data_IF_246789837437
#
_entry.id   IF_246789837437
#
_cell.length_a   1.000
_cell.length_b   1.000
_cell.length_c   1.000
_cell.angle_alpha   90.00
_cell.angle_beta   90.00
_cell.angle_gamma   90.00
#
_symmetry.space_group_name_H-M   'P 1'
#
loop_
_entity.id
_entity.type
_entity.pdbx_description
1 polymer ?
#
# COMPACT_ATOMS: atom_id res chain seq x y z
N UNK A 1 18.07 10.38 39.76
CA UNK A 1 17.56 10.91 38.31
C UNK A 1 17.95 9.93 37.72
N UNK A 2 16.59 9.26 37.03
CA UNK A 2 17.15 8.80 35.26
C UNK A 2 17.97 9.29 34.95
N UNK A 3 18.71 9.03 33.81
CA UNK A 3 19.60 9.21 32.89
C UNK A 3 18.71 9.83 31.70
N UNK A 4 18.19 10.05 31.20
CA UNK A 4 17.61 10.82 29.90
C UNK A 4 18.59 10.18 28.78
N UNK A 5 18.06 8.79 28.16
CA UNK A 5 18.69 8.42 26.84
C UNK A 5 18.74 9.33 26.18
N UNK A 6 20.08 9.18 24.87
CA UNK A 6 20.52 10.08 24.15
C UNK A 6 19.61 10.94 22.71
N UNK A 7 18.54 11.63 22.98
CA UNK A 7 17.95 12.14 22.15
C UNK A 7 17.04 11.36 21.15
N UNK A 8 16.06 10.67 21.60
CA UNK A 8 14.67 10.74 21.25
C UNK A 8 14.65 11.94 20.40
N UNK A 9 14.39 12.10 19.22
CA UNK A 9 14.01 13.37 18.51
C UNK A 9 12.57 13.20 17.82
N UNK A 10 11.57 13.51 17.87
CA UNK A 10 10.40 13.35 16.91
C UNK A 10 10.32 13.51 15.57
N UNK A 11 10.19 12.28 14.80
CA UNK A 11 10.52 12.41 13.11
C UNK A 11 9.18 13.30 12.52
N UNK A 12 8.07 12.63 13.26
CA UNK A 12 6.41 13.30 12.91
C UNK A 12 5.78 13.73 14.35
N UNK A 13 4.59 14.66 13.66
CA UNK A 13 3.69 14.61 14.85
C UNK A 13 2.79 13.37 15.54
N UNK A 14 2.84 13.64 17.23
CA UNK A 14 1.88 12.59 17.51
C UNK A 14 1.14 12.52 17.09
N UNK A 15 0.09 13.91 17.08
CA UNK A 15 -1.19 13.77 16.69
C UNK A 15 -1.38 13.93 14.92
N UNK A 16 -2.26 13.43 14.46
CA UNK A 16 -2.79 12.92 13.08
C UNK A 16 -4.22 13.41 12.85
N UNK A 17 -4.53 13.59 11.16
CA UNK A 17 -5.73 13.76 11.17
C UNK A 17 -5.88 12.11 10.38
N UNK A 18 -7.65 12.25 11.23
CA UNK A 18 -7.93 10.72 10.12
C UNK A 18 -9.23 11.20 9.29
N UNK A 19 -8.94 10.46 8.14
CA UNK A 19 -10.39 10.44 7.27
C UNK A 19 -10.66 8.95 7.04
N UNK A 20 -12.32 8.88 7.12
CA UNK A 20 -12.71 7.45 6.92
C UNK A 20 -12.88 7.45 5.13
N UNK A 21 -12.51 6.24 4.90
CA UNK A 21 -12.39 5.90 3.45
C UNK A 21 -11.85 4.25 3.33
N UNK A 22 -12.62 3.88 2.22
CA UNK A 22 -12.50 2.04 2.34
C UNK A 22 -11.68 2.30 0.82
N UNK A 23 -10.57 1.62 1.60
CA UNK A 23 -9.61 1.60 -0.04
C UNK A 23 -9.86 -0.54 0.04
N UNK A 24 -10.14 -0.57 -1.19
CA UNK A 24 -10.30 -1.87 -1.65
C UNK A 24 -8.69 -2.66 -1.77
N UNK A 25 -8.49 -3.75 -1.25
CA UNK A 25 -7.12 -4.18 -1.43
C UNK A 25 -7.62 -5.67 -1.87
N UNK A 26 -7.31 -6.13 -3.09
CA UNK A 26 -7.71 -7.16 -3.39
C UNK A 26 -6.24 -8.24 -4.12
N UNK A 27 -5.21 -8.09 -3.81
CA UNK A 27 -4.42 -8.43 -3.66
C UNK A 27 -3.75 -8.65 -2.32
N UNK A 28 -3.17 -9.66 -1.49
CA UNK A 28 -2.51 -9.94 -0.31
C UNK A 28 -1.01 -9.13 -0.29
N UNK A 29 -0.48 -9.45 -1.03
CA UNK A 29 0.51 -8.59 -0.97
C UNK A 29 0.82 -7.72 -1.73
N UNK A 30 0.29 -6.74 -2.60
CA UNK A 30 0.40 -5.86 -3.23
C UNK A 30 -0.39 -4.37 -2.11
N UNK A 31 0.56 -3.43 -1.79
CA UNK A 31 0.14 -2.53 -0.90
C UNK A 31 0.23 -1.20 -1.74
N UNK A 32 0.64 -0.85 -3.14
CA UNK A 32 0.84 0.44 -3.26
C UNK A 32 -0.06 0.83 -4.36
N UNK A 33 -1.66 1.39 -3.24
CA UNK A 33 -2.87 1.82 -3.49
C UNK A 33 -3.18 3.27 -3.63
N UNK A 34 -2.53 3.89 -2.87
CA UNK A 34 -2.67 5.42 -2.85
C UNK A 34 -1.74 6.00 -3.16
N UNK A 35 -2.27 7.26 -3.71
CA UNK A 35 -0.94 7.98 -4.60
C UNK A 35 -1.76 9.70 -4.43
N UNK A 36 -0.41 10.95 -4.56
CA UNK A 36 -0.69 11.95 -4.39
C UNK A 36 -0.16 12.64 -5.21
N UNK A 37 -0.85 13.57 -5.95
CA UNK A 37 0.14 13.77 -7.08
C UNK A 37 1.00 15.37 -6.58
N UNK A 38 1.94 15.10 -7.18
CA UNK A 38 2.99 16.66 -6.58
C UNK A 38 2.57 18.11 -6.51
N UNK A 39 1.63 17.81 -7.73
CA UNK A 39 1.24 19.64 -8.00
C UNK A 39 -0.08 19.75 -7.34
N UNK A 40 -1.06 19.22 -7.01
CA UNK A 40 -1.96 18.48 -6.25
C UNK A 40 -1.95 18.05 -4.64
N UNK A 41 -0.99 18.70 -3.93
CA UNK A 41 -0.54 17.47 -2.72
C UNK A 41 -1.56 17.47 -1.57
N UNK A 42 -2.45 18.57 -1.95
CA UNK A 42 -4.13 18.17 -0.47
C UNK A 42 -4.81 17.12 -1.52
N UNK A 43 -4.33 16.71 -2.37
CA UNK A 43 -5.62 15.49 -3.25
C UNK A 43 -4.93 14.30 -2.84
N UNK A 44 -5.63 12.96 -2.80
CA UNK A 44 -4.66 11.75 -2.43
C UNK A 44 -5.67 10.80 -3.51
N UNK A 45 -5.95 9.87 -3.99
CA UNK A 45 -6.10 9.01 -5.27
C UNK A 45 -6.60 7.62 -4.39
N UNK A 46 -7.12 7.10 -4.54
CA UNK A 46 -7.13 5.35 -4.26
C UNK A 46 -8.63 4.62 -4.75
N UNK A 47 -8.34 3.25 -4.78
CA UNK A 47 -9.49 2.33 -5.65
C UNK A 47 -10.22 1.97 -3.77
N UNK A 48 -11.80 2.10 -4.87
CA UNK A 48 -12.62 1.45 -4.14
C UNK A 48 -13.48 0.74 -5.05
N UNK A 49 -13.01 -0.42 -4.87
CA UNK A 49 -13.98 -1.89 -5.91
C UNK A 49 -12.79 -1.10 -7.33
N UNK A 50 -13.55 -1.20 -8.05
CA UNK A 50 -13.55 -0.60 -9.41
C UNK A 50 -13.51 1.03 -10.01
N UNK A 51 -13.97 1.28 -8.61
CA UNK A 51 -14.39 3.53 -8.59
C UNK A 51 -12.70 3.68 -7.99
N UNK A 52 -12.38 4.90 -8.85
CA UNK A 52 -11.62 5.57 -8.24
C UNK A 52 -11.70 6.68 -7.34
N UNK A 53 -11.05 6.97 -6.41
CA UNK A 53 -11.94 8.16 -5.42
C UNK A 53 -10.92 9.03 -5.38
N UNK A 54 -11.27 10.34 -4.90
CA UNK A 54 -10.13 11.44 -4.65
C UNK A 54 -11.04 11.81 -3.67
N UNK A 55 -9.77 11.80 -2.37
CA UNK A 55 -9.86 12.64 -1.01
C UNK A 55 -9.20 13.77 -0.60
N UNK A 56 -9.98 14.82 -0.63
CA UNK A 56 -9.27 16.22 -0.40
C UNK A 56 -9.12 15.76 1.42
N UNK A 57 -7.54 16.09 1.68
CA UNK A 57 -6.51 15.94 2.81
C UNK A 57 -6.99 17.31 3.59
N UNK A 58 -7.30 17.77 3.47
CA UNK A 58 -8.04 19.01 4.27
C UNK A 58 -9.09 18.74 5.35
N UNK A 59 -10.21 18.46 4.32
CA UNK A 59 -11.63 18.51 5.32
C UNK A 59 -12.21 17.22 4.76
N UNK A 60 -11.54 16.00 4.35
CA UNK A 60 -12.13 14.71 4.14
C UNK A 60 -12.94 14.20 3.24
N UNK A 61 -13.28 15.47 2.36
CA UNK A 61 -14.39 15.02 0.92
C UNK A 61 -13.83 13.97 0.29
N UNK A 62 -14.43 13.22 -0.07
CA UNK A 62 -14.38 12.14 -0.36
C UNK A 62 -15.40 12.36 -2.09
N UNK A 63 -15.01 11.74 -3.18
CA UNK A 63 -15.34 12.13 -4.60
C UNK A 63 -14.90 11.38 -4.94
N UNK A 64 -15.91 9.97 -5.76
CA UNK A 64 -15.58 9.50 -7.35
C UNK A 64 -15.23 10.48 -8.85
N UNK A 65 -14.01 9.89 -9.12
CA UNK A 65 -13.48 10.61 -9.85
C UNK A 65 -13.49 9.85 -11.45
N UNK A 66 -13.17 8.53 -11.11
CA UNK A 66 -13.41 7.71 -11.99
C UNK A 66 -13.78 5.71 -12.27
N UNK A 67 -14.48 5.30 -13.18
CA UNK A 67 -14.34 3.98 -12.91
C UNK A 67 -14.11 3.50 -13.77
N UNK A 68 -13.17 1.93 -13.49
CA UNK A 68 -12.20 1.40 -13.93
C UNK A 68 -13.30 0.20 -14.28
N UNK A 69 -12.60 -0.54 -15.68
CA UNK A 69 -13.70 -1.97 -16.37
C UNK A 69 -13.26 -2.84 -15.41
N UNK A 70 -12.82 -2.86 -14.74
CA UNK A 70 -11.33 -3.79 -13.40
C UNK A 70 -11.18 -2.83 -11.88
N UNK A 71 -10.95 -4.03 -11.53
CA UNK A 71 -10.33 -3.37 -9.79
C UNK A 71 -9.41 -2.87 -10.27
N UNK A 72 -8.55 -2.31 -9.73
CA UNK A 72 -6.94 -1.76 -9.67
C UNK A 72 -6.17 -2.80 -8.62
N UNK A 73 -5.61 -3.03 -8.91
CA UNK A 73 -3.91 -3.19 -8.44
C UNK A 73 -2.82 -2.47 -7.94
N UNK A 74 -2.26 -1.81 -8.18
CA UNK A 74 -1.89 -0.35 -8.65
C UNK A 74 -2.34 0.29 -8.72
N UNK A 75 -1.92 1.74 -8.50
CA UNK A 75 -2.68 3.35 -9.11
C UNK A 75 -1.44 4.06 -9.25
N UNK A 76 -1.28 5.15 -9.95
CA UNK A 76 -0.47 6.72 -9.55
C UNK A 76 -1.43 7.66 -10.66
N UNK A 77 -1.28 9.15 -10.21
CA UNK A 77 -1.49 10.43 -10.73
C UNK A 77 -0.99 11.05 -10.69
N UNK A 78 -0.93 11.98 -12.28
CA UNK A 78 -0.75 13.36 -11.89
C UNK A 78 -2.28 14.17 -11.76
N UNK A 79 -1.73 15.28 -11.93
CA UNK A 79 -2.90 16.39 -11.72
C UNK A 79 -4.12 16.06 -12.57
N UNK A 80 -3.93 15.86 -13.71
CA UNK A 80 -4.67 15.76 -15.02
C UNK A 80 -5.13 14.16 -15.39
N UNK A 81 -4.03 13.14 -14.92
CA UNK A 81 -3.69 11.81 -15.53
C UNK A 81 -3.91 10.61 -14.18
N UNK A 82 -5.39 9.92 -14.89
CA UNK A 82 -5.21 9.19 -13.40
C UNK A 82 -4.93 7.53 -14.32
N UNK A 83 -3.92 6.52 -13.70
CA UNK A 83 -3.88 5.72 -14.58
C UNK A 83 -3.70 4.19 -13.38
N UNK A 84 -4.76 3.45 -13.84
CA UNK A 84 -4.06 2.14 -13.06
C UNK A 84 -3.86 0.30 -13.62
N UNK A 85 -3.16 -0.46 -13.03
CA UNK A 85 -2.99 -1.27 -13.39
C UNK A 85 -3.74 -2.58 -12.71
N UNK A 86 -3.90 -3.50 -13.28
CA UNK A 86 -4.64 -4.82 -12.51
C UNK A 86 -4.81 -6.46 -13.43
N UNK A 87 -5.83 -7.32 -13.47
CA UNK A 87 -5.91 -8.20 -13.52
C UNK A 87 -7.29 -8.52 -14.31
N UNK A 88 -7.73 -8.69 -15.15
CA UNK A 88 -9.12 -9.29 -16.05
C UNK A 88 -9.36 -10.54 -14.90
N UNK A 89 -10.54 -9.85 -14.33
CA UNK A 89 -11.52 -10.80 -13.86
C UNK A 89 -12.26 -12.06 -14.35
N UNK A 90 -12.01 -13.28 -14.31
CA UNK A 90 -12.66 -14.54 -14.67
C UNK A 90 -13.98 -14.42 -14.43
N UNK A 91 -14.97 -13.67 -13.67
CA UNK A 91 -16.30 -13.83 -13.45
C UNK A 91 -16.75 -12.81 -14.42
N UNK A 92 -15.91 -11.82 -15.33
CA UNK A 92 -16.93 -11.45 -16.42
C UNK A 92 -16.97 -12.20 -18.06
N UNK A 93 -16.16 -13.20 -17.80
CA UNK A 93 -16.37 -13.96 -18.79
C UNK A 93 -17.56 -15.18 -19.33
N UNK A 94 -17.95 -15.34 -17.95
CA UNK A 94 -19.36 -16.18 -17.61
C UNK A 94 -20.74 -15.64 -18.62
N UNK A 95 -20.59 -14.50 -18.60
CA UNK A 95 -21.87 -13.67 -18.42
C UNK A 95 -22.11 -12.89 -20.42
N UNK A 96 -21.05 -13.13 -20.88
CA UNK A 96 -21.29 -12.94 -22.66
C UNK A 96 -21.70 -13.80 -23.41
N UNK A 97 -22.57 -15.36 -22.68
CA UNK A 97 -22.97 -16.10 -23.55
C UNK A 97 -22.37 -16.65 -24.99
N UNK A 98 -21.01 -16.68 -24.93
CA UNK A 98 -20.06 -17.22 -25.93
C UNK A 98 -20.09 -18.39 -25.47
N UNK A 99 -20.32 -19.17 -26.04
CA UNK A 99 -19.98 -20.73 -26.15
C UNK A 99 -18.91 -21.22 -24.88
N UNK A 100 -19.19 -22.06 -24.14
CA UNK A 100 -18.47 -22.72 -22.70
C UNK A 100 -17.46 -23.30 -23.06
N UNK A 101 -16.91 -23.48 -24.12
CA UNK A 101 -15.84 -24.54 -25.20
C UNK A 101 -14.86 -23.94 -25.81
N UNK A 102 -14.94 -22.64 -26.03
CA UNK A 102 -13.74 -21.71 -26.52
C UNK A 102 -13.17 -21.09 -25.17
N UNK A 103 -11.91 -21.85 -25.37
CA UNK A 103 -10.77 -20.81 -24.83
C UNK A 103 -11.29 -20.39 -23.07
N UNK A 104 -10.64 -21.46 -22.14
CA UNK A 104 -9.73 -21.31 -20.95
C UNK A 104 -8.26 -19.90 -21.12
N UNK A 105 -8.87 -18.86 -21.68
CA UNK A 105 -7.73 -17.74 -22.12
C UNK A 105 -7.41 -17.82 -20.93
N UNK A 106 -5.95 -17.57 -20.58
CA UNK A 106 -5.19 -16.65 -19.08
C UNK A 106 -6.02 -15.70 -19.11
N UNK A 107 -6.25 -14.95 -17.75
CA UNK A 107 -6.62 -14.46 -17.22
C UNK A 107 -5.51 -13.14 -17.19
N UNK A 108 -5.62 -12.53 -18.55
CA UNK A 108 -4.53 -10.93 -19.65
C UNK A 108 -4.62 -9.97 -17.74
N UNK A 109 -3.39 -9.51 -18.01
CA UNK A 109 -2.99 -7.91 -17.50
C UNK A 109 -4.17 -6.68 -18.13
N UNK A 110 -4.41 -5.97 -16.94
CA UNK A 110 -5.10 -4.58 -17.64
C UNK A 110 -4.46 -3.68 -17.20
N UNK A 111 -4.77 -2.31 -17.93
CA UNK A 111 -3.95 -1.23 -17.81
C UNK A 111 -5.22 0.15 -18.17
N UNK A 112 -5.53 1.25 -17.27
CA UNK A 112 -6.51 1.86 -18.10
C UNK A 112 -5.90 3.42 -17.33
N UNK A 113 -6.81 4.31 -18.21
CA UNK A 113 -5.99 5.80 -18.37
C UNK A 113 -7.33 6.18 -18.10
N UNK A 114 -7.35 7.38 -16.89
CA UNK A 114 -8.54 8.32 -17.24
C UNK A 114 -7.87 9.48 -17.34
N UNK A 115 -8.46 10.94 -18.41
CA UNK A 115 -8.03 11.77 -18.14
C UNK A 115 -8.93 13.13 -17.65
N UNK A 116 -8.61 13.35 -16.79
CA UNK A 116 -9.16 14.09 -15.96
C UNK A 116 -9.42 15.79 -16.44
N UNK A 117 -8.66 15.79 -17.35
CA UNK A 117 -8.83 17.02 -18.01
C UNK A 117 -10.44 17.07 -18.87
N UNK A 118 -10.16 15.79 -19.78
CA UNK A 118 -11.46 15.53 -20.80
C UNK A 118 -12.45 14.71 -20.58
N UNK A 119 -12.43 14.08 -19.13
CA UNK A 119 -13.18 13.45 -18.84
C UNK A 119 -13.06 11.63 -18.97
N UNK A 120 -12.19 11.67 -20.68
CA UNK A 120 -12.10 10.07 -21.10
C UNK A 120 -11.17 9.27 -20.71
N UNK A 121 -11.99 8.15 -20.94
CA UNK A 121 -11.36 6.51 -20.21
C UNK A 121 -11.06 5.84 -21.53
N UNK A 122 -9.87 5.42 -21.51
CA UNK A 122 -9.34 4.28 -21.94
C UNK A 122 -8.86 2.92 -21.29
N UNK A 123 -9.11 1.70 -21.91
CA UNK A 123 -8.28 0.33 -21.08
C UNK A 123 -7.99 -0.61 -22.15
N UNK A 124 -7.49 -1.37 -22.02
CA UNK A 124 -7.17 -2.26 -22.38
C UNK A 124 -6.24 -3.41 -21.63
N UNK A 125 -6.09 -4.76 -22.89
CA UNK A 125 -4.97 -5.42 -22.40
C UNK A 125 -3.19 -5.38 -22.48
N UNK A 126 -2.61 -5.00 -21.77
CA UNK A 126 -1.64 -5.23 -21.27
C UNK A 126 -0.35 -6.28 -20.51
N UNK A 127 0.13 -7.01 -21.45
CA UNK A 127 0.85 -8.42 -20.69
C UNK A 127 -0.06 -9.61 -20.11
N UNK A 128 0.68 -10.38 -19.99
CA UNK A 128 -0.04 -12.02 -20.20
C UNK A 128 -0.39 -12.42 -18.78
N UNK A 129 0.25 -11.40 -17.80
CA UNK A 129 -0.29 -11.45 -16.22
C UNK A 129 -0.53 -10.38 -15.66
N UNK A 130 -1.22 -10.07 -14.24
CA UNK A 130 -1.19 -9.13 -13.59
C UNK A 130 -0.59 -8.32 -13.83
N UNK A 131 -0.79 -6.79 -14.07
CA UNK A 131 0.04 -5.51 -13.96
C UNK A 131 0.14 -5.36 -12.16
N UNK A 132 1.05 -5.43 -11.65
CA UNK A 132 1.41 -5.14 -10.41
C UNK A 132 1.89 -4.24 -9.74
N UNK A 133 2.60 -3.11 -10.56
CA UNK A 133 2.67 -1.85 -9.84
C UNK A 133 2.71 -1.27 -11.36
N UNK A 134 2.40 0.60 -11.32
CA UNK A 134 2.97 1.47 -12.23
C UNK A 134 3.66 2.37 -11.82
N UNK A 135 4.24 3.02 -12.66
CA UNK A 135 5.16 4.69 -12.73
C UNK A 135 5.26 5.02 -13.66
N UNK A 136 4.89 6.20 -12.84
CA UNK A 136 4.23 7.36 -14.36
C UNK A 136 6.19 8.63 -14.36
N UNK A 137 5.93 8.68 -15.17
CA UNK A 137 7.55 9.87 -15.45
C UNK A 137 6.99 10.62 -16.82
N UNK A 138 7.90 11.78 -16.75
CA UNK A 138 7.72 12.79 -17.35
C UNK A 138 9.34 12.90 -18.15
N UNK A 139 8.59 13.00 -19.50
CA UNK A 139 10.04 12.29 -20.30
C UNK A 139 10.07 13.69 -21.20
N UNK A 140 9.92 14.45 -21.01
CA UNK A 140 9.75 15.78 -21.48
C UNK A 140 8.20 16.59 -21.00
N UNK A 141 8.09 17.71 -21.12
CA UNK A 141 7.33 18.79 -20.99
C UNK A 141 5.62 18.22 -21.19
N UNK A 142 5.64 17.55 -22.60
CA UNK A 142 4.85 16.94 -23.66
C UNK A 142 4.47 15.84 -23.88
N UNK A 143 5.87 14.98 -22.88
CA UNK A 143 5.44 13.44 -23.53
C UNK A 143 5.47 12.61 -22.05
N UNK A 144 4.12 12.40 -21.26
CA UNK A 144 4.04 11.70 -20.42
C UNK A 144 3.88 10.02 -20.85
N UNK A 145 4.57 9.18 -19.96
CA UNK A 145 4.76 7.86 -20.28
C UNK A 145 4.65 6.65 -18.58
N UNK A 146 4.46 5.94 -18.82
CA UNK A 146 4.36 4.98 -17.84
C UNK A 146 5.18 3.89 -17.96
N UNK A 147 6.00 2.98 -17.18
CA UNK A 147 5.93 2.01 -16.81
C UNK A 147 5.60 0.66 -15.82
N UNK A 148 4.89 -0.32 -16.95
CA UNK A 148 3.91 -1.48 -16.15
C UNK A 148 4.86 -2.29 -15.76
N UNK A 149 4.92 -3.04 -14.62
CA UNK A 149 5.54 -3.93 -14.05
C UNK A 149 4.69 -5.21 -14.45
N UNK A 150 4.74 -6.30 -15.13
CA UNK A 150 3.61 -7.68 -15.34
C UNK A 150 4.10 -8.61 -14.61
N UNK A 151 3.43 -9.58 -14.01
CA UNK A 151 4.15 -10.36 -13.54
C UNK A 151 4.44 -11.51 -14.48
N UNK A 152 4.69 -10.95 -16.23
CA UNK A 152 4.78 -11.86 -17.02
C UNK A 152 6.69 -12.22 -17.17
N UNK A 153 7.23 -11.09 -16.08
CA UNK A 153 8.74 -11.09 -16.27
C UNK A 153 8.83 -9.70 -17.23
N UNK A 154 8.02 -9.09 -17.84
CA UNK A 154 8.54 -7.93 -18.50
C UNK A 154 8.08 -6.70 -17.97
N UNK A 155 8.86 -5.66 -18.18
CA UNK A 155 8.40 -4.24 -17.72
C UNK A 155 7.89 -3.66 -19.46
N UNK A 156 6.40 -2.67 -19.64
CA UNK A 156 6.08 -2.34 -20.53
C UNK A 156 6.34 -0.76 -20.43
N UNK A 157 6.57 -0.05 -21.50
CA UNK A 157 6.72 1.10 -21.63
C UNK A 157 5.39 2.13 -22.39
N UNK A 158 4.83 2.50 -21.76
CA UNK A 158 3.63 3.07 -22.63
C UNK A 158 3.58 4.35 -22.48
N UNK A 159 3.29 5.28 -23.35
CA UNK A 159 2.99 6.98 -24.10
C UNK A 159 1.57 6.68 -23.50
N UNK A 160 1.26 7.84 -22.88
CA UNK A 160 0.12 8.07 -22.25
C UNK A 160 0.26 9.86 -23.66
N UNK A 161 -1.11 9.46 -23.97
CA UNK A 161 -1.69 10.93 -24.85
C UNK A 161 -3.04 11.12 -24.73
N UNK A 162 -3.48 12.53 -24.98
CA UNK A 162 -4.45 13.14 -24.46
C UNK A 162 -5.82 11.75 -24.36
N UNK A 163 -5.91 11.15 -25.56
CA UNK A 163 -7.17 10.48 -25.93
C UNK A 163 -6.82 9.34 -26.82
N UNK A 164 -5.84 8.74 -26.06
CA UNK A 164 -5.20 7.07 -26.05
C UNK A 164 -4.13 6.62 -25.06
N UNK A 165 -3.55 5.64 -25.43
CA UNK A 165 -2.02 5.09 -24.67
C UNK A 165 -1.56 3.86 -25.66
N UNK A 166 -0.20 4.21 -25.51
CA UNK A 166 0.72 3.08 -27.08
C UNK A 166 1.36 2.45 -26.10
N UNK A 167 1.79 0.68 -26.14
CA UNK A 167 2.97 0.29 -25.72
C UNK A 167 4.22 0.94 -26.86
N UNK A 168 5.15 1.45 -26.44
CA UNK A 168 6.05 2.13 -27.00
C UNK A 168 7.11 0.82 -26.92
N UNK A 169 7.75 0.14 -25.78
CA UNK A 169 8.74 -0.81 -26.18
C UNK A 169 8.05 -1.80 -24.63
N UNK A 170 8.69 -3.15 -24.83
CA UNK A 170 8.68 -4.09 -23.66
C UNK A 170 10.02 -4.56 -23.41
N UNK A 171 10.10 -4.72 -22.25
CA UNK A 171 11.49 -5.28 -21.86
C UNK A 171 11.26 -6.69 -20.99
N UNK A 172 11.62 -7.38 -21.82
CA UNK A 172 11.73 -9.09 -21.17
C UNK A 172 12.47 -9.30 -19.93
N UNK A 173 12.73 -9.38 -18.25
CA UNK A 173 13.19 -9.48 -17.47
C UNK A 173 13.55 -10.91 -16.91
N UNK A 174 14.29 -10.72 -16.04
CA UNK A 174 14.58 -12.33 -15.79
C UNK A 174 13.99 -13.25 -14.65
N UNK A 175 12.75 -12.64 -14.03
CA UNK A 175 11.55 -13.14 -12.84
C UNK A 175 10.56 -12.39 -12.85
N UNK A 176 9.28 -12.53 -12.74
CA UNK A 176 7.87 -11.59 -12.32
C UNK A 176 8.35 -10.76 -11.40
N UNK A 177 7.82 -9.63 -11.55
CA UNK A 177 7.66 -8.37 -11.45
C UNK A 177 6.75 -8.01 -10.14
N UNK A 178 7.21 -7.02 -9.18
CA UNK A 178 6.22 -6.39 -8.46
C UNK A 178 6.04 -4.91 -8.25
N UNK A 179 7.52 -4.41 -8.45
CA UNK A 179 7.29 -3.44 -8.34
C UNK A 179 8.79 -2.47 -9.39
N UNK A 180 8.59 -1.31 -10.08
CA UNK A 180 9.54 -0.86 -10.71
C UNK A 180 9.15 0.89 -10.52
N UNK A 181 10.82 1.45 -10.04
CA UNK A 181 10.37 2.47 -9.87
C UNK A 181 11.50 3.46 -10.98
N UNK A 182 11.11 5.00 -11.31
CA UNK A 182 11.60 5.77 -12.48
C UNK A 182 12.86 6.45 -11.86
N UNK A 183 14.13 7.14 -12.09
CA UNK A 183 14.60 7.82 -11.08
C UNK A 183 13.65 9.41 -11.85
N UNK A 184 14.12 10.24 -10.49
CA UNK A 184 14.20 11.77 -10.67
C UNK A 184 14.26 12.15 -12.05
N UNK A 185 15.64 12.13 -12.42
CA UNK A 185 15.96 12.72 -14.00
C UNK A 185 15.08 12.00 -15.00
N UNK A 186 14.39 10.62 -14.50
CA UNK A 186 13.62 9.57 -16.46
C UNK A 186 15.49 8.83 -16.79
N UNK A 187 16.16 8.53 -15.98
CA UNK A 187 16.80 8.19 -17.04
C UNK A 187 17.62 6.62 -16.74
N UNK A 188 17.00 6.37 -15.43
CA UNK A 188 17.18 4.94 -14.47
C UNK A 188 15.60 4.53 -13.85
N UNK A 189 16.28 2.95 -14.40
CA UNK A 189 14.63 2.51 -13.91
C UNK A 189 15.46 1.52 -12.80
N UNK A 190 14.69 0.98 -11.77
CA UNK A 190 15.03 -0.16 -10.58
C UNK A 190 13.93 -0.72 -10.56
N UNK A 191 13.66 -2.18 -10.85
CA UNK A 191 12.77 -3.28 -10.86
C UNK A 191 13.29 -4.27 -9.87
N UNK A 192 12.14 -4.81 -9.08
CA UNK A 192 12.33 -5.86 -8.12
C UNK A 192 11.24 -6.94 -8.24
N UNK A 193 11.21 -8.00 -8.32
CA UNK A 193 10.00 -8.79 -8.41
C UNK A 193 10.32 -10.50 -7.43
N UNK A 194 10.27 -11.22 -7.92
CA UNK A 194 9.98 -12.79 -7.27
C UNK A 194 11.13 -13.40 -7.03
N UNK A 195 12.14 -12.44 -6.98
CA UNK A 195 13.70 -13.61 -6.60
C UNK A 195 14.28 -11.90 -5.71
N UNK A 196 15.34 -12.42 -4.93
CA UNK A 196 16.59 -11.70 -3.89
C UNK A 196 17.21 -10.59 -5.47
N UNK A 197 16.43 -10.98 -6.49
CA UNK A 197 17.80 -9.60 -7.72
C UNK A 197 17.10 -8.68 -7.63
N UNK A 198 18.12 -7.03 -7.48
CA UNK A 198 17.64 -6.14 -8.32
C UNK A 198 18.00 -6.34 -9.68
N UNK A 199 17.01 -5.53 -10.78
CA UNK A 199 17.34 -5.29 -12.06
C UNK A 199 17.45 -3.72 -11.96
N UNK A 200 18.30 -3.12 -12.80
CA UNK A 200 18.85 -2.08 -13.17
C UNK A 200 19.05 -1.42 -14.56
N UNK A 201 17.98 -0.62 -15.26
CA UNK A 201 18.08 -0.39 -16.47
C UNK A 201 18.49 0.97 -16.90
N UNK A 202 18.65 1.90 -17.78
CA UNK A 202 18.98 2.95 -18.39
C UNK A 202 19.04 3.04 -19.33
N UNK A 203 18.87 4.00 -20.01
CA UNK A 203 18.84 4.66 -21.44
C UNK A 203 19.89 4.95 -22.10
N UNK A 204 20.65 4.08 -22.63
CA UNK A 204 21.95 4.32 -23.67
C UNK A 204 22.25 5.56 -25.02
N UNK A 205 23.20 5.86 -25.44
CA UNK A 205 23.33 6.68 -26.36
C UNK A 205 21.98 6.57 -27.58
N UNK A 206 21.39 5.23 -27.81
CA UNK A 206 20.20 5.58 -28.81
C UNK A 206 19.13 5.87 -28.54
N UNK A 207 18.98 5.83 -27.05
CA UNK A 207 17.37 6.34 -26.62
C UNK A 207 16.62 5.25 -26.22
N UNK A 208 17.42 3.84 -26.42
CA UNK A 208 16.18 3.42 -26.30
C UNK A 208 16.81 2.18 -24.52
N UNK A 209 15.82 1.73 -23.91
CA UNK A 209 16.39 1.41 -22.72
C UNK A 209 16.48 -0.47 -22.74
N UNK A 210 17.53 0.00 -21.61
CA UNK A 210 18.60 -1.67 -21.83
C UNK A 210 18.86 -1.72 -20.32
N UNK A 211 18.44 -3.53 -19.96
CA UNK A 211 18.85 -4.07 -18.84
C UNK A 211 20.84 -3.93 -18.41
N UNK A 212 21.11 -3.13 -17.72
CA UNK A 212 22.66 -2.61 -17.80
C UNK A 212 22.88 -3.51 -16.37
N UNK A 213 22.02 -3.83 -14.77
CA UNK A 213 22.80 -4.16 -13.78
C UNK A 213 21.91 -5.32 -13.35
N UNK A 214 22.48 -6.37 -12.59
CA UNK A 214 20.98 -7.23 -12.07
C UNK A 214 22.00 -7.72 -11.15
N UNK A 215 21.98 -7.67 -9.65
CA UNK A 215 22.70 -7.79 -8.81
C UNK A 215 21.31 -8.37 -7.59
N UNK A 216 22.13 -8.92 -6.67
CA UNK A 216 21.47 -9.71 -5.58
C UNK A 216 21.64 -8.57 -4.44
N UNK A 217 20.00 -8.77 -3.66
CA UNK A 217 20.06 -7.93 -2.31
C UNK A 217 20.62 -8.61 -1.67
N UNK A 218 21.04 -9.46 -1.51
CA UNK A 218 20.89 -10.70 -0.34
C UNK A 218 19.46 -10.85 0.94
N UNK A 219 18.53 -10.38 0.29
CA UNK A 219 17.05 -10.60 0.60
C UNK A 219 16.00 -12.01 -0.29
N UNK A 220 14.87 -12.13 0.61
CA UNK A 220 13.93 -12.57 -0.81
C UNK A 220 13.48 -11.68 -1.63
N UNK A 221 12.14 -12.22 -2.05
CA UNK A 221 11.39 -11.28 -3.13
C UNK A 221 10.88 -9.65 -2.87
N UNK A 222 11.10 -9.08 -4.22
CA UNK A 222 11.07 -7.89 -3.80
C UNK A 222 9.53 -7.04 -3.47
N UNK A 223 9.18 -6.31 -3.23
CA UNK A 223 7.84 -5.53 -3.06
C UNK A 223 7.46 -4.19 -3.16
N UNK A 224 8.83 -3.56 -3.15
CA UNK A 224 8.72 -2.01 -3.89
C UNK A 224 10.42 -1.52 -3.71
N UNK A 225 9.93 -0.21 -4.66
CA UNK A 225 11.37 0.17 -5.00
C UNK A 225 10.86 2.20 -5.03
N UNK A 226 12.21 2.80 -4.63
CA UNK A 226 11.57 4.08 -4.75
C UNK A 226 12.86 4.54 -5.15
N UNK A 227 13.11 5.89 -5.54
CA UNK A 227 14.61 6.86 -5.49
C UNK A 227 14.21 7.87 -4.55
N UNK A 228 15.23 8.48 -4.14
CA UNK A 228 15.35 9.82 -3.28
C UNK A 228 15.25 10.81 -4.60
N UNK A 229 14.57 12.20 -3.84
CA UNK A 229 14.25 13.04 -4.93
C UNK A 229 15.94 13.25 -5.30
N UNK A 230 17.02 13.21 -4.45
CA UNK A 230 18.04 13.20 -5.43
C UNK A 230 18.66 13.05 -6.72
N UNK A 231 18.00 11.10 -6.99
CA UNK A 231 18.55 10.75 -7.63
C UNK A 231 20.24 9.56 -7.22
N UNK A 232 20.77 9.63 -6.32
CA UNK A 232 21.82 9.48 -6.51
C UNK A 232 21.23 7.91 -5.22
N UNK A 233 20.33 7.77 -4.20
CA UNK A 233 19.88 7.13 -3.54
C UNK A 233 18.61 6.07 -4.30
N UNK A 234 18.74 5.02 -4.34
CA UNK A 234 17.52 4.75 -3.89
C UNK A 234 17.10 3.43 -3.18
N UNK A 235 15.88 3.13 -2.55
CA UNK A 235 15.32 1.93 -1.09
C UNK A 235 14.75 0.93 -2.26
N UNK A 236 15.31 -0.62 -1.55
CA UNK A 236 14.49 -2.16 -2.02
C UNK A 236 13.72 -2.27 -0.59
N UNK A 237 12.50 -2.67 -1.10
CA UNK A 237 12.02 -3.44 0.34
C UNK A 237 11.37 -4.80 0.41
N UNK A 238 11.79 -5.49 0.68
CA UNK A 238 11.52 -7.22 1.17
C UNK A 238 10.68 -8.08 1.95
N UNK A 239 10.24 -8.96 1.06
CA UNK A 239 9.17 -9.90 1.85
C UNK A 239 9.78 -10.27 3.04
N UNK A 240 11.48 -10.66 3.39
CA UNK A 240 11.66 -11.53 4.79
C UNK A 240 11.63 -10.17 5.70
N UNK A 241 11.10 -8.36 6.08
CA UNK A 241 11.11 -7.90 6.24
C UNK A 241 12.83 -7.33 6.68
N UNK A 242 13.50 -6.98 5.46
CA UNK A 242 14.37 -6.34 5.36
C UNK A 242 13.95 -4.81 4.07
N UNK A 243 14.72 -3.61 4.32
CA UNK A 243 14.89 -3.04 3.65
C UNK A 243 15.95 -2.50 3.36
N UNK A 244 16.39 -2.11 2.04
CA UNK A 244 18.29 -1.85 1.59
C UNK A 244 18.31 -0.61 1.45
N UNK A 245 19.00 0.81 0.71
CA UNK A 245 19.41 1.54 0.52
C UNK A 245 20.54 1.31 -0.48
N UNK A 246 20.84 1.82 -1.45
CA UNK A 246 21.62 2.12 -2.34
C UNK A 246 22.52 3.01 -3.06
N UNK A 247 23.41 3.53 -2.83
CA UNK A 247 24.18 4.49 -4.42
C UNK A 247 24.12 4.04 -5.73
N UNK A 248 23.25 4.38 -6.55
CA UNK A 248 23.24 4.46 -8.09
C UNK A 248 24.66 4.03 -8.58
N UNK A 249 25.73 4.75 -8.18
CA UNK A 249 26.69 4.53 -8.26
C UNK A 249 27.28 3.18 -8.06
N UNK A 250 27.49 3.23 -6.76
CA UNK A 250 28.15 1.16 -6.50
C UNK A 250 26.85 0.35 -5.64
N UNK A 251 27.02 0.05 -6.67
CA UNK A 251 25.36 -1.03 -5.88
C UNK A 251 26.28 -2.48 -4.98
N UNK A 252 27.46 -2.78 -4.85
CA UNK A 252 28.07 -3.34 -4.46
C UNK A 252 28.10 -4.24 -2.77
N UNK A 253 27.23 -2.89 -2.55
CA UNK A 253 26.98 -3.08 -0.96
C UNK A 253 25.83 -1.89 -0.70
N UNK A 254 24.95 -1.95 0.17
CA UNK A 254 24.06 -0.95 0.60
C UNK A 254 24.58 -0.20 1.72
N UNK A 255 23.92 0.99 1.49
CA UNK A 255 24.06 2.53 2.37
C UNK A 255 24.21 1.78 3.53
N UNK A 256 22.67 1.21 3.58
CA UNK A 256 22.04 1.44 4.58
C UNK A 256 21.14 -0.13 4.82
N UNK A 257 20.99 -0.53 5.70
CA UNK A 257 20.10 -1.80 6.23
C UNK A 257 18.69 -1.44 7.08
N UNK A 258 17.41 -1.89 7.01
CA UNK A 258 16.37 -1.38 7.99
C UNK A 258 15.63 -2.65 8.21
N UNK A 259 15.31 -2.84 9.19
CA UNK A 259 14.89 -4.05 9.84
C UNK A 259 13.47 -4.02 10.15
N UNK A 260 12.74 -5.14 10.00
CA UNK A 260 11.28 -5.22 10.37
C UNK A 260 11.57 -5.37 11.59
N UNK A 261 10.36 -4.67 13.10
CA UNK A 261 10.12 -4.72 14.25
C UNK A 261 9.54 -6.57 14.38
N UNK A 262 9.28 -7.17 13.01
CA UNK A 262 8.51 -8.22 13.02
C UNK A 262 9.34 -9.31 12.90
N UNK A 263 10.94 -9.68 12.60
CA UNK A 263 11.26 -10.59 12.29
C UNK A 263 10.96 -12.12 12.15
N UNK A 264 10.99 -12.78 10.87
CA UNK A 264 10.19 -14.18 10.81
C UNK A 264 8.80 -14.45 10.88
N UNK A 265 8.40 -12.91 10.65
CA UNK A 265 6.79 -13.02 10.61
C UNK A 265 6.11 -12.63 9.51
N UNK A 266 5.32 -13.00 8.83
CA UNK A 266 4.76 -12.47 7.58
C UNK A 266 4.21 -10.96 7.62
N UNK A 267 3.89 -10.95 8.69
CA UNK A 267 2.93 -9.51 8.94
C UNK A 267 4.12 -8.23 9.48
N UNK A 268 5.54 -9.03 9.77
CA UNK A 268 6.58 -7.58 9.49
C UNK A 268 6.64 -7.75 8.25
N UNK A 269 6.82 -8.36 7.04
CA UNK A 269 6.88 -8.04 5.74
C UNK A 269 6.89 -6.62 5.55
N UNK A 270 7.95 -6.45 4.45
CA UNK A 270 7.68 -5.24 4.42
C UNK A 270 6.98 -4.79 2.67
N UNK A 271 6.26 -4.14 2.50
CA UNK A 271 5.65 -3.50 1.53
C UNK A 271 5.36 -2.50 0.39
N UNK A 272 5.13 -1.60 1.46
CA UNK A 272 5.96 -0.23 0.86
C UNK A 272 6.85 0.61 0.96
N UNK A 273 7.93 1.32 -0.13
CA UNK A 273 8.94 2.03 0.60
C UNK A 273 8.59 4.00 -0.74
N UNK A 274 8.37 4.99 0.56
CA UNK A 274 8.58 6.42 -0.49
C UNK A 274 9.76 7.11 0.24
N UNK A 275 9.69 7.69 -0.32
CA UNK A 275 11.00 8.94 0.28
C UNK A 275 10.32 10.31 0.67
N UNK A 276 10.31 11.26 1.56
CA UNK A 276 10.00 12.68 1.74
C UNK A 276 10.84 12.88 0.11
N UNK A 277 9.76 14.05 -0.37
CA UNK A 277 9.91 15.03 -1.65
C UNK A 277 11.00 16.57 -1.27
N UNK A 278 10.58 17.07 0.05
CA UNK A 278 11.01 17.93 0.47
C UNK A 278 12.30 17.98 0.99
N UNK A 279 12.83 18.65 2.09
CA UNK A 279 14.19 18.83 3.11
C UNK A 279 14.21 17.93 3.71
N UNK A 280 13.51 17.42 4.06
CA UNK A 280 12.65 16.26 5.22
C UNK A 280 13.78 15.11 5.56
N UNK A 281 14.08 14.74 4.32
CA UNK A 281 15.42 13.28 4.07
C UNK A 281 14.66 12.63 4.91
N UNK A 282 13.91 11.65 4.61
CA UNK A 282 12.71 10.69 5.61
C UNK A 282 12.54 9.68 4.10
N UNK A 283 12.69 8.14 4.79
CA UNK A 283 12.46 6.98 4.66
C UNK A 283 10.77 6.70 5.10
N UNK A 284 10.44 6.06 4.53
CA UNK A 284 9.10 5.53 5.16
C UNK A 284 8.41 4.48 4.18
N UNK A 285 8.73 3.10 5.43
CA UNK A 285 8.56 1.60 5.02
C UNK A 285 7.15 1.04 5.76
N UNK A 286 6.10 0.45 5.17
CA UNK A 286 5.63 -0.23 5.76
C UNK A 286 5.55 -1.40 6.09
N UNK A 287 5.19 -2.25 6.79
CA UNK A 287 5.22 -3.79 7.28
C UNK A 287 3.52 -3.96 6.91
N UNK A 288 3.52 -5.12 6.49
CA UNK A 288 2.37 -5.71 5.96
C UNK A 288 1.18 -5.39 6.63
N UNK A 289 0.84 -5.20 8.23
CA UNK A 289 -0.34 -4.96 9.03
C UNK A 289 0.51 -3.98 10.07
N UNK A 290 -0.35 -2.56 9.87
CA UNK A 290 -0.11 -2.16 11.24
C UNK A 290 0.69 -1.26 11.32
N UNK A 291 2.14 -1.55 10.91
CA UNK A 291 3.48 -0.73 11.31
C UNK A 291 3.97 -0.05 9.85
N UNK A 292 4.47 1.25 10.09
CA UNK A 292 5.09 2.42 9.53
C UNK A 292 6.30 2.54 10.31
N UNK A 293 7.60 2.10 9.46
CA UNK A 293 8.81 2.72 9.63
C UNK A 293 8.83 4.16 9.35
N UNK A 294 9.30 4.62 10.24
CA UNK A 294 10.01 6.49 10.13
C UNK A 294 11.65 6.42 10.37
N UNK A 295 12.39 6.64 9.26
CA UNK A 295 13.82 6.65 9.06
C UNK A 295 14.72 7.86 8.58
N UNK A 296 15.43 8.27 9.80
CA UNK A 296 16.05 10.05 9.44
C UNK A 296 17.40 9.44 8.56
N UNK A 297 17.33 9.31 7.20
CA UNK A 297 18.12 9.66 6.43
C UNK A 297 20.15 10.18 6.32
N UNK A 298 19.96 11.10 7.36
CA UNK A 298 21.15 12.02 7.76
C UNK A 298 21.86 11.32 8.53
N UNK A 299 21.39 10.45 9.62
CA UNK A 299 22.30 9.75 10.65
C UNK A 299 21.91 7.78 10.39
N UNK A 300 20.63 7.58 9.60
CA UNK A 300 20.01 6.33 9.95
C UNK A 300 20.20 5.58 11.24
N UNK A 301 20.33 6.67 11.88
CA UNK A 301 20.07 5.75 13.70
C UNK A 301 18.50 6.41 14.18
N UNK A 302 18.21 7.77 13.89
CA UNK A 302 17.12 7.76 13.90
C UNK A 302 15.80 7.51 13.65
N UNK A 303 14.92 5.92 13.99
CA UNK A 303 14.30 4.96 13.40
C UNK A 303 13.06 4.87 14.44
N UNK A 304 11.91 5.60 13.88
CA UNK A 304 10.83 5.47 14.93
C UNK A 304 9.59 4.62 13.92
N UNK A 305 8.96 4.28 14.98
CA UNK A 305 7.66 3.25 14.51
C UNK A 305 6.28 3.41 14.96
N UNK A 306 5.75 3.71 14.20
CA UNK A 306 4.18 4.00 14.21
C UNK A 306 3.63 3.04 13.81
N UNK A 307 2.60 2.41 15.25
CA UNK A 307 1.32 1.74 15.24
C UNK A 307 0.36 2.58 14.71
N UNK A 308 -0.67 2.61 13.39
CA UNK A 308 -1.54 2.60 12.39
C UNK A 308 -2.61 2.01 13.69
N UNK A 309 -3.66 2.73 14.04
CA UNK A 309 -4.61 1.98 14.91
C UNK A 309 -5.52 1.42 13.66
N UNK A 310 -5.83 0.08 14.45
CA UNK A 310 -7.13 -0.42 14.04
C UNK A 310 -9.12 0.35 14.43
N UNK A 311 -9.07 0.87 13.84
CA UNK A 311 -10.63 1.03 13.49
C UNK A 311 -11.29 -0.43 14.14
N UNK A 312 -11.93 -0.38 15.11
CA UNK A 312 -12.73 -1.74 15.82
C UNK A 312 -13.85 -2.09 14.26
N UNK A 313 -13.83 -3.38 13.56
CA UNK A 313 -15.13 -3.77 13.19
C UNK A 313 -15.97 -4.27 14.19
N UNK A 314 -17.29 -3.85 13.85
CA UNK A 314 -18.79 -4.23 14.43
C UNK A 314 -18.33 -6.18 14.69
N UNK A 315 -18.31 -6.24 16.28
CA UNK A 315 -18.68 -7.54 15.92
C UNK A 315 -19.57 -8.83 15.21
N UNK A 316 -19.14 -9.92 15.03
CA UNK A 316 -19.67 -10.40 14.04
C UNK A 316 -21.37 -10.80 14.98
N UNK A 317 -21.93 -10.72 14.28
CA UNK A 317 -23.78 -11.25 14.92
C UNK A 317 -23.44 -12.37 15.52
N UNK A 318 -23.66 -12.28 17.42
CA UNK A 318 -24.11 -13.60 17.55
C UNK A 318 -24.98 -14.79 16.83
N UNK A 319 -24.23 -15.80 16.38
CA UNK A 319 -25.24 -16.47 16.14
C UNK A 319 -25.72 -17.18 17.46
N UNK A 320 -27.23 -16.66 17.67
CA UNK A 320 -28.10 -17.22 19.03
C UNK A 320 -28.47 -18.11 18.17
N UNK A 321 -28.23 -19.37 17.67
CA UNK A 321 -28.76 -20.29 17.38
C UNK A 321 -28.21 -21.48 18.62
N UNK A 322 -28.65 -20.87 19.92
CA UNK A 322 -29.08 -22.20 21.11
C UNK A 322 -30.36 -22.56 20.36
N UNK A 323 -30.17 -24.02 20.17
CA UNK A 323 -30.97 -25.14 20.07
C UNK A 323 -31.28 -25.46 21.64
N UNK A 324 -32.62 -25.10 21.76
CA UNK A 324 -33.49 -25.60 23.05
C UNK A 324 -34.53 -26.48 22.53
N UNK A 325 -33.52 -27.74 22.25
CA UNK A 325 -34.77 -29.01 22.16
C UNK A 325 -35.73 -28.95 22.95
N UNK A 326 -36.76 -28.71 23.39
CA UNK A 326 -38.12 -29.40 24.00
C UNK A 326 -39.09 -29.14 23.15
N UNK A 327 -39.70 -30.75 23.15
CA UNK A 327 -41.47 -31.40 22.64
C UNK A 327 -42.32 -30.50 23.44
N UNK A 328 -43.56 -30.09 23.27
CA UNK A 328 -44.71 -30.94 23.68
C UNK A 328 -45.88 -29.80 23.16
N UNK A 329 -47.09 -30.85 22.67
CA UNK A 329 -47.78 -30.27 21.77
C UNK A 329 -48.99 -29.31 22.28
N UNK A 330 -50.12 -29.21 21.64
CA UNK A 330 -50.96 -28.10 20.75
C UNK A 330 -52.41 -27.73 21.69
N UNK A 331 -52.75 -26.71 21.49
CA UNK A 331 -53.86 -25.92 21.91
C UNK A 331 -54.36 -24.90 21.72
N UNK A 332 -55.54 -24.75 20.29
CA UNK A 332 -56.56 -23.89 20.00
C UNK A 332 -56.89 -22.79 21.44
N UNK A 333 -57.16 -21.63 20.86
CA UNK A 333 -58.09 -20.99 21.07
C UNK A 333 -58.14 -19.17 21.56
N UNK A 334 -58.57 -18.16 20.71
CA UNK A 334 -59.10 -17.06 21.27
C UNK A 334 -60.47 -16.64 21.62
N UNK A 335 -60.60 -15.67 22.09
CA UNK A 335 -60.60 -13.84 21.69
C UNK A 335 -60.43 -12.84 23.17
N UNK A 336 -60.11 -11.68 23.24
CA UNK A 336 -60.84 -10.42 23.11
C UNK A 336 -60.67 -9.67 23.88
N UNK A 337 -60.33 -8.37 23.86
CA UNK A 337 -60.37 -6.92 24.54
C UNK A 337 -60.14 -6.42 25.58
N UNK A 338 -59.17 -4.86 25.29
CA UNK A 338 -59.77 -3.56 25.85
C UNK A 338 -58.63 -3.67 26.98
N UNK A 339 -57.77 -2.46 27.15
CA UNK A 339 -58.12 -0.88 27.45
C UNK A 339 -56.85 -0.03 26.86
N UNK A 340 -57.51 1.35 26.64
CA UNK A 340 -56.56 2.45 26.84
C UNK A 340 -55.46 3.01 27.71
N UNK A 341 -54.78 3.87 27.47
CA UNK A 341 -53.31 4.11 28.12
C UNK A 341 -53.19 5.57 28.84
N UNK A 342 -51.87 5.68 29.22
CA UNK A 342 -51.56 7.25 29.65
C UNK A 342 -49.71 6.70 30.40
N UNK A 343 -49.28 8.05 30.59
CA UNK A 343 -48.15 8.41 29.13
C UNK A 343 -46.76 7.87 29.87
N UNK A 344 -45.57 7.92 28.75
CA UNK A 344 -44.26 8.23 29.53
C UNK A 344 -43.58 9.34 29.77
N UNK A 345 -42.92 9.65 31.04
CA UNK A 345 -42.44 10.92 31.38
C UNK A 345 -41.12 10.55 30.71
N UNK A 346 -40.64 11.98 30.06
CA UNK A 346 -39.66 12.04 29.52
C UNK A 346 -38.53 12.19 30.74
N UNK A 347 -37.59 11.55 30.23
CA UNK A 347 -35.66 11.64 30.89
C UNK A 347 -34.89 11.72 29.21
N UNK A 348 -34.76 13.04 28.97
CA UNK A 348 -33.99 12.87 27.65
C UNK A 348 -32.42 13.09 28.56
N UNK A 349 -31.55 12.04 28.29
CA UNK A 349 -29.65 12.33 28.62
C UNK A 349 -29.23 11.19 27.65
N UNK A 350 -29.38 12.11 26.47
CA UNK A 350 -28.18 11.50 25.24
C UNK A 350 -26.87 11.28 25.59
N UNK A 351 -26.29 10.51 25.48
CA UNK A 351 -24.66 10.38 26.20
C UNK A 351 -24.51 10.94 24.18
N UNK A 352 -23.86 12.45 24.20
CA UNK A 352 -23.04 12.19 22.97
C UNK A 352 -21.25 11.53 23.01
N UNK A 353 -21.49 10.43 22.31
CA UNK A 353 -20.54 9.76 22.11
C UNK A 353 -19.69 10.53 21.22
N UNK A 354 -18.64 11.11 21.60
CA UNK A 354 -17.52 11.74 20.85
C UNK A 354 -16.37 10.43 20.85
N UNK A 355 -16.82 9.69 19.75
CA UNK A 355 -15.94 8.61 19.63
C UNK A 355 -14.54 9.50 19.44
N UNK A 356 -13.80 9.60 19.69
CA UNK A 356 -11.78 9.58 19.50
C UNK A 356 -11.46 8.56 19.10
N UNK A 357 -11.16 8.84 18.27
CA UNK A 357 -10.56 8.08 17.11
C UNK A 357 -9.23 7.37 17.80
N UNK A 358 -9.11 5.81 17.78
CA UNK A 358 -8.15 5.13 18.85
C UNK A 358 -6.86 5.68 18.57
N UNK A 359 -6.09 6.16 19.59
CA UNK A 359 -4.65 6.80 19.61
C UNK A 359 -3.52 6.11 18.65
N UNK A 360 -2.68 6.63 18.53
CA UNK A 360 -1.75 5.89 17.16
C UNK A 360 -0.46 6.45 18.38
N UNK A 361 0.25 4.65 18.72
CA UNK A 361 1.61 4.56 19.14
C UNK A 361 2.82 5.17 18.18
N UNK A 362 4.13 5.76 18.86
CA UNK A 362 4.76 6.31 18.37
C UNK A 362 6.11 6.09 19.46
N UNK A 363 7.16 5.00 18.71
CA UNK A 363 7.94 4.75 19.55
C UNK A 363 9.33 4.36 19.11
N UNK A 364 10.75 4.29 19.76
CA UNK A 364 11.15 4.08 18.90
C UNK A 364 11.63 2.56 18.09
N UNK A 365 12.56 2.36 17.22
CA UNK A 365 12.55 0.98 16.96
C UNK A 365 13.56 -0.11 18.14
N UNK A 366 14.38 0.38 19.23
CA UNK A 366 14.60 -0.13 20.39
C UNK A 366 14.02 0.02 20.73
N UNK A 367 12.94 0.55 21.45
CA UNK A 367 11.88 0.50 22.47
C UNK A 367 11.03 -0.79 21.85
N UNK A 368 10.54 -0.83 20.86
CA UNK A 368 9.42 -1.71 19.86
C UNK A 368 9.84 -2.71 19.97
N UNK A 369 11.57 -3.22 19.55
CA UNK A 369 12.37 -4.52 20.02
C UNK A 369 12.63 -5.07 21.47
N UNK A 370 12.57 -4.17 22.07
CA UNK A 370 13.39 -4.71 23.81
C UNK A 370 11.99 -4.96 24.12
N UNK A 371 10.58 -4.67 23.87
CA UNK A 371 9.46 -4.90 24.67
C UNK A 371 8.97 -6.32 24.00
N UNK A 372 9.64 -6.25 22.76
CA UNK A 372 9.20 -7.97 21.91
C UNK A 372 10.13 -9.23 22.92
N UNK A 373 11.43 -8.79 22.91
CA UNK A 373 12.15 -9.79 23.39
C UNK A 373 12.20 -9.89 25.24
N UNK A 374 11.17 -9.17 25.99
CA UNK A 374 11.00 -9.46 27.27
C UNK A 374 9.51 -9.98 27.34
N UNK A 375 8.76 -9.89 26.19
CA UNK A 375 7.45 -10.66 26.38
C UNK A 375 7.71 -12.37 26.00
N UNK A 376 9.30 -12.88 25.45
CA UNK A 376 9.54 -13.81 25.29
C UNK A 376 9.30 -15.09 25.97
N UNK A 377 8.67 -14.98 27.25
CA UNK A 377 8.30 -16.30 27.85
C UNK A 377 6.29 -16.97 26.98
N UNK A 378 5.70 -15.99 26.13
CA UNK A 378 4.91 -16.17 25.89
C UNK A 378 4.68 -16.74 23.80
N UNK A 379 5.82 -16.28 23.82
CA UNK A 379 6.25 -16.24 21.72
C UNK A 379 6.57 -17.55 21.96
N UNK A 380 6.85 -18.61 23.00
CA UNK A 380 7.39 -19.87 22.98
C UNK A 380 6.38 -21.03 22.59
N UNK A 381 4.85 -20.31 22.60
CA UNK A 381 4.29 -21.30 22.28
C UNK A 381 3.30 -21.55 21.14
N UNK A 382 3.85 -20.31 19.71
CA UNK A 382 3.47 -20.42 18.92
C UNK A 382 4.79 -20.83 17.77
N UNK A 383 6.01 -21.33 18.42
CA UNK A 383 6.76 -22.27 17.95
C UNK A 383 6.87 -23.65 17.99
N UNK A 384 5.60 -24.14 18.86
CA UNK A 384 5.19 -25.79 18.72
C UNK A 384 4.53 -26.19 17.39
N UNK A 385 3.73 -25.29 16.87
CA UNK A 385 2.48 -25.93 16.28
C UNK A 385 2.86 -25.86 14.35
N UNK A 386 4.30 -25.09 14.15
CA UNK A 386 4.58 -25.37 12.63
C UNK A 386 5.92 -26.54 12.53
N UNK A 387 5.54 -27.38 12.05
CA UNK A 387 6.46 -28.21 11.97
C UNK A 387 8.01 -27.50 11.02
N UNK A 388 8.96 -27.97 11.99
CA UNK A 388 10.58 -28.19 10.77
C UNK A 388 10.63 -27.30 9.82
N UNK A 389 10.66 -26.25 10.01
CA UNK A 389 10.84 -25.37 8.11
C UNK A 389 12.35 -25.88 7.83
N UNK A 390 12.09 -26.68 6.72
CA UNK A 390 12.73 -27.04 5.48
C UNK A 390 12.98 -25.90 4.74
N UNK A 391 14.06 -24.89 4.45
CA UNK A 391 14.55 -24.32 3.70
C UNK A 391 14.50 -24.67 1.70
N UNK A 392 14.40 -25.98 1.97
CA UNK A 392 14.02 -26.63 0.07
C UNK A 392 12.89 -27.33 -0.43
N UNK A 393 12.09 -27.05 0.58
CA UNK A 393 10.71 -27.77 0.06
C UNK A 393 9.63 -26.26 -0.82
N UNK A 394 10.59 -25.32 -1.06
CA UNK A 394 9.19 -23.94 -1.56
C UNK A 394 9.59 -24.43 -3.17
N UNK A 395 9.32 -26.09 -3.44
CA UNK A 395 8.94 -26.26 -4.52
C UNK A 395 7.42 -26.91 -4.60
N UNK A 396 6.45 -26.81 -4.83
CA UNK A 396 5.31 -27.74 -4.72
C UNK A 396 4.31 -27.52 -3.92
N UNK A 397 4.29 -26.73 -2.85
CA UNK A 397 2.57 -26.59 -2.12
C UNK A 397 1.76 -25.34 -2.57
N UNK A 398 0.56 -25.67 -3.32
CA UNK A 398 -0.52 -24.60 -3.97
C UNK A 398 -0.58 -23.63 -2.91
N UNK A 399 -0.04 -22.16 -2.94
CA UNK A 399 -0.41 -21.19 -1.89
C UNK A 399 -1.68 -20.59 -1.40
N UNK A 400 -2.37 -21.49 -2.27
CA UNK A 400 -3.67 -21.29 -1.90
C UNK A 400 -4.49 -21.50 -0.88
N UNK A 401 -3.89 -22.84 -0.44
CA UNK A 401 -4.56 -23.14 0.57
C UNK A 401 -4.10 -22.82 2.28
N UNK A 402 -3.12 -21.82 2.42
CA UNK A 402 -2.64 -21.05 3.70
C UNK A 402 -3.23 -19.90 3.60
N UNK A 403 -3.98 -19.76 2.54
CA UNK A 403 -4.38 -18.30 2.37
C UNK A 403 -5.73 -18.14 2.23
N UNK A 404 -6.81 -18.60 2.24
CA UNK A 404 -8.07 -18.63 2.28
C UNK A 404 -8.61 -18.26 3.93
N UNK A 405 -7.37 -17.84 5.39
CA UNK A 405 -7.24 -17.37 6.09
C UNK A 405 -7.72 -15.84 6.37
N UNK A 406 -7.21 -15.03 4.89
CA UNK A 406 -7.49 -13.74 4.79
C UNK A 406 -8.57 -13.51 4.40
N UNK A 407 -9.38 -13.76 5.09
CA UNK A 407 -11.23 -13.40 4.77
C UNK A 407 -11.91 -11.81 5.23
N UNK A 408 -11.73 -11.09 4.51
CA UNK A 408 -12.60 -9.50 4.77
C UNK A 408 -12.70 -8.50 5.67
N UNK A 409 -11.73 -8.93 6.54
CA UNK A 409 -11.56 -7.81 7.41
C UNK A 409 -9.84 -7.91 7.86
N UNK A 410 -9.02 -7.87 6.55
CA UNK A 410 -7.96 -7.20 6.84
C UNK A 410 -7.37 -5.91 7.30
N UNK A 411 -7.32 -5.27 8.26
CA UNK A 411 -6.95 -3.82 8.64
C UNK A 411 -5.29 -3.77 8.26
N UNK A 412 -5.06 -4.35 7.40
CA UNK A 412 -3.55 -3.99 6.25
C UNK A 412 -3.24 -2.50 6.39
N UNK A 413 -2.22 -1.93 6.07
CA UNK A 413 -1.86 -1.26 5.62
C UNK A 413 -2.06 -1.13 3.79
N UNK A 414 -2.81 -0.27 3.33
CA UNK A 414 -3.40 -0.44 1.80
C UNK A 414 -2.25 0.48 0.80
N UNK A 415 -1.68 1.15 1.73
CA UNK A 415 -0.41 2.08 1.17
C UNK A 415 0.26 3.53 1.64
N UNK A 416 1.31 3.81 1.23
CA UNK A 416 1.71 4.70 1.79
C UNK A 416 2.03 5.87 0.83
N UNK A 417 2.04 7.36 1.61
CA UNK A 417 2.95 8.15 0.50
C UNK A 417 3.23 9.38 0.86
N UNK A 418 4.41 10.28 0.07
CA UNK A 418 4.96 11.46 0.99
C UNK A 418 3.59 12.91 0.31
N UNK A 419 3.08 13.61 0.87
CA UNK A 419 2.74 14.46 0.69
C UNK A 419 3.20 16.13 1.02
N UNK A 420 2.98 17.21 0.14
CA UNK A 420 3.66 18.15 0.57
C UNK A 420 2.03 19.11 1.37
N UNK A 421 0.87 18.48 1.63
CA UNK A 421 -0.07 19.23 2.62
C UNK A 421 0.92 19.48 3.41
N UNK A 422 0.06 20.41 3.58
CA UNK A 422 0.27 21.33 5.68
C UNK A 422 1.78 21.55 5.50
N UNK A 423 2.63 21.57 4.53
CA UNK A 423 4.26 21.74 5.32
C UNK A 423 5.11 20.29 5.09
N UNK A 424 4.26 19.32 4.57
CA UNK A 424 5.05 17.81 4.77
C UNK A 424 4.37 16.71 5.60
N UNK A 425 3.61 15.63 5.45
CA UNK A 425 3.57 14.57 6.04
C UNK A 425 2.93 12.96 5.17
N UNK A 426 3.69 12.44 6.26
CA UNK A 426 3.40 10.89 5.74
C UNK A 426 1.86 10.61 5.37
N UNK A 427 1.27 10.32 4.70
CA UNK A 427 0.07 9.51 4.54
C UNK A 427 -0.02 8.45 4.47
N UNK A 428 -0.39 7.24 5.28
CA UNK A 428 -1.00 6.33 5.01
C UNK A 428 -2.19 5.52 5.09
N UNK A 429 -2.73 4.86 4.21
CA UNK A 429 -4.05 4.12 3.75
C UNK A 429 -3.88 2.75 4.40
N UNK A 430 -5.18 2.71 5.31
CA UNK A 430 -5.61 1.05 5.24
C UNK A 430 -6.64 0.94 4.82
N UNK A 431 -7.64 -0.19 4.99
CA UNK A 431 -8.77 -0.92 4.11
C UNK A 431 -10.02 0.01 4.80
N UNK A 432 -9.87 1.14 6.30
CA UNK A 432 -11.21 1.65 7.20
C UNK A 432 -10.67 3.18 7.14
N UNK A 433 -9.93 3.04 6.66
CA UNK A 433 -9.85 5.37 6.42
C UNK A 433 -8.21 5.80 5.85
N UNK A 434 -7.38 6.52 6.09
CA UNK A 434 -6.60 7.55 5.85
C UNK A 434 -6.27 8.47 7.11
N UNK A 435 -4.85 7.97 7.50
CA UNK A 435 -4.40 8.88 8.83
C UNK A 435 -3.10 9.94 7.66
N UNK A 436 -3.60 10.71 8.47
CA UNK A 436 -1.86 11.89 8.36
C UNK A 436 -1.04 12.30 9.20
N UNK A 437 -0.12 12.07 9.28
CA UNK A 437 0.97 12.73 10.59
C UNK A 437 2.02 13.70 9.47
N UNK A 438 1.93 14.72 10.29
CA UNK A 438 2.52 16.12 9.93
C UNK A 438 3.91 15.50 10.06
N UNK A 439 5.69 15.76 9.39
CA UNK A 439 6.55 15.68 9.85
C UNK A 439 6.61 16.74 11.18
N UNK A 440 8.03 16.53 11.80
CA UNK A 440 8.16 17.47 13.14
C UNK A 440 9.48 18.48 11.69
N UNK A 441 9.31 19.00 11.38
CA UNK A 441 10.29 20.02 10.70
C UNK A 441 10.69 21.02 11.70
N UNK A 442 10.15 21.87 12.55
CA UNK A 442 10.43 22.20 13.25
C UNK A 442 11.78 21.73 14.28
N UNK A 443 11.24 20.46 14.93
CA UNK A 443 12.40 19.63 16.10
C UNK A 443 13.51 18.97 15.08
N UNK A 444 13.54 19.11 14.00
CA UNK A 444 14.16 18.30 12.64
C UNK A 444 15.21 19.07 12.07
N UNK A 445 14.84 20.50 12.09
CA UNK A 445 15.38 21.80 11.72
C UNK A 445 15.51 21.54 10.43
N UNK A 446 14.03 21.41 9.70
CA UNK A 446 14.19 21.20 8.19
C UNK A 446 13.08 22.41 8.18
N UNK A 447 13.56 23.31 7.19
CA UNK A 447 12.57 24.57 6.89
C UNK A 447 12.67 24.90 5.71
N UNK A 448 10.74 24.85 5.15
CA UNK A 448 10.38 24.54 3.83
C UNK A 448 11.74 25.78 3.01
N UNK A 449 12.23 25.82 1.81
CA UNK A 449 12.39 26.84 1.14
C UNK A 449 11.44 27.50 0.92
N UNK A 450 11.06 28.72 1.22
CA UNK A 450 10.13 29.89 1.22
C UNK A 450 10.83 29.76 -0.83
N UNK A 451 9.52 29.75 -1.61
CA UNK A 451 9.22 30.94 -2.67
C UNK A 451 9.35 31.84 -2.55
N UNK A 452 10.88 32.95 -3.03
CA UNK A 452 11.13 34.13 -3.01
C UNK A 452 9.61 35.30 -4.49
N UNK A 453 8.53 35.32 -3.95
CA UNK A 453 7.42 35.68 -4.84
C UNK A 453 8.02 36.61 -5.90
#
# INVERSE_FOLDING_TARGET
MPLTSPHYRPLIMPEYKFHPARITIKHWQLRDLISTPKCSPGQMFYPCDRAIHSLDLSNGKDTVVADFDFEPRCLQTTTNVIIGGGLQDLTDIRDTGRDSRLSASPARGLFAVHNRYTGDYYSGELGDFINNAVSLYEESPTRLRAVVCNNDCSLYFTDIHTSSFEVSESIKLTSPLNHAAVSPDGKMIVACGDTPKLMMLSQGESQGWSLNKVFDSKSDRGFSVAFHPSGVVFGAAFEDGMARLYDTRSLKMPLAEIKTTRPMEMNGAFRCLKFSTGPEDLVFISEQMHRVHIVDLRDFQNHQVLTVPTLLSPPPPSNDNDHDDSSSGPTLSSPALSSSPSPPSASSSSPSASSSAPRPVLQSFEEVMGVAYDAGSEFDRYRVNNGYFDPSTQAYTPAYARYSRYGHDDSGISGLTWSEHDGGCLVVGTDTGVGLWKVDGWGRRTFPAYSIC
#
